data_IF_122034734517
#
_entry.id   IF_122034734517
#
_cell.length_a   1.000
_cell.length_b   1.000
_cell.length_c   1.000
_cell.angle_alpha   90.00
_cell.angle_beta   90.00
_cell.angle_gamma   90.00
#
_symmetry.space_group_name_H-M   'P 1'
#
loop_
_entity.id
_entity.type
_entity.pdbx_description
1 polymer ?
#
# COMPACT_ATOMS: atom_id res chain seq x y z
N UNK A 1 1.67 -19.26 4.73
CA UNK A 1 1.08 -20.14 6.10
C UNK A 1 -0.38 -20.20 5.99
N UNK A 2 -0.83 -20.93 6.77
CA UNK A 2 -2.24 -21.69 6.31
C UNK A 2 -2.93 -20.66 7.71
N UNK A 3 -4.40 -20.07 7.52
CA UNK A 3 -5.13 -19.66 8.30
C UNK A 3 -5.52 -20.05 9.88
N UNK A 4 -4.84 -20.96 10.35
CA UNK A 4 -5.31 -21.78 11.12
C UNK A 4 -3.72 -21.41 12.06
N UNK A 5 -2.64 -21.42 11.34
CA UNK A 5 -1.48 -20.65 11.95
C UNK A 5 -1.20 -19.31 12.19
N UNK A 6 -1.90 -18.51 11.21
CA UNK A 6 -2.19 -17.10 11.30
C UNK A 6 -2.61 -16.54 12.50
N UNK A 7 -4.16 -17.23 12.47
CA UNK A 7 -4.78 -16.78 13.83
C UNK A 7 -4.13 -17.47 14.88
N UNK A 8 -3.80 -18.28 14.82
CA UNK A 8 -2.96 -19.02 16.26
C UNK A 8 -1.91 -18.10 16.79
N UNK A 9 -0.76 -17.35 15.96
CA UNK A 9 0.18 -16.76 16.12
C UNK A 9 -0.21 -15.41 16.59
N UNK A 10 -1.02 -14.64 15.62
CA UNK A 10 -1.87 -13.62 16.09
C UNK A 10 -2.02 -13.41 17.47
N UNK A 11 -2.97 -14.32 17.39
CA UNK A 11 -3.12 -14.39 19.24
C UNK A 11 -2.42 -15.20 20.70
N UNK A 12 -1.16 -15.55 20.10
CA UNK A 12 -0.21 -15.88 20.32
C UNK A 12 0.55 -15.30 22.33
N UNK A 13 -0.12 -13.96 22.07
CA UNK A 13 0.90 -12.76 22.77
C UNK A 13 2.36 -12.84 22.85
N UNK A 14 3.19 -13.96 21.78
CA UNK A 14 4.61 -13.86 21.04
C UNK A 14 4.37 -12.75 20.20
N UNK A 15 5.60 -11.84 20.34
CA UNK A 15 5.51 -10.81 19.67
C UNK A 15 6.55 -11.30 17.71
N UNK A 16 7.34 -12.05 18.36
CA UNK A 16 8.08 -12.49 16.89
C UNK A 16 6.65 -13.67 16.20
N UNK A 17 5.66 -14.25 16.62
CA UNK A 17 4.66 -14.80 15.48
C UNK A 17 3.98 -14.13 15.77
N UNK A 18 3.26 -13.14 16.22
CA UNK A 18 2.54 -12.57 15.58
C UNK A 18 3.30 -11.52 14.80
N UNK A 19 4.41 -10.93 14.58
CA UNK A 19 4.97 -10.19 13.53
C UNK A 19 5.21 -10.90 12.17
N UNK A 20 5.52 -12.24 12.37
CA UNK A 20 5.32 -13.17 11.21
C UNK A 20 3.74 -13.15 10.59
N UNK A 21 3.01 -13.39 11.39
CA UNK A 21 1.95 -13.53 10.91
C UNK A 21 0.99 -12.05 10.19
N UNK A 22 1.54 -10.88 11.37
CA UNK A 22 0.92 -9.90 10.54
C UNK A 22 2.18 -9.50 9.31
N UNK A 23 2.96 -9.35 9.40
CA UNK A 23 3.83 -9.44 8.02
C UNK A 23 2.57 -10.57 6.64
N UNK A 24 2.22 -11.91 6.91
CA UNK A 24 1.89 -13.09 6.13
C UNK A 24 0.37 -11.95 5.42
N UNK A 25 -0.22 -11.33 6.49
CA UNK A 25 -1.50 -10.48 6.07
C UNK A 25 -1.10 -9.77 5.19
N UNK A 26 -0.20 -8.25 5.56
CA UNK A 26 0.36 -7.52 4.78
C UNK A 26 0.77 -8.49 3.13
N UNK A 27 1.68 -8.59 3.36
CA UNK A 27 2.18 -8.91 2.25
C UNK A 27 1.03 -10.03 1.14
N UNK A 28 -0.50 -10.22 1.87
CA UNK A 28 -1.81 -11.22 1.24
C UNK A 28 -2.51 -10.00 0.99
N UNK A 29 -2.38 -8.47 1.45
CA UNK A 29 -3.34 -7.88 1.45
C UNK A 29 -4.14 -7.27 0.07
N UNK A 30 -3.68 -7.71 -0.70
CA UNK A 30 -4.53 -7.62 -2.12
C UNK A 30 -5.42 -8.88 -2.38
N UNK A 31 -4.99 -10.36 -2.12
CA UNK A 31 -5.91 -11.56 -1.83
C UNK A 31 -6.68 -12.03 -1.31
N UNK A 32 -7.92 -11.14 -1.90
CA UNK A 32 -9.43 -10.98 -0.79
C UNK A 32 -9.85 -12.58 -0.91
N UNK A 33 -9.40 -13.33 -1.27
CA UNK A 33 -9.62 -14.94 -1.02
C UNK A 33 -8.93 -15.80 0.00
N UNK A 34 -7.40 -14.91 0.50
CA UNK A 34 -7.17 -15.39 2.23
C UNK A 34 -7.40 -14.53 2.72
N UNK A 35 -7.55 -13.18 2.55
CA UNK A 35 -8.07 -12.40 3.61
C UNK A 35 -9.97 -12.48 3.85
N UNK A 36 -10.15 -12.92 3.22
CA UNK A 36 -11.83 -13.57 3.72
C UNK A 36 -11.63 -14.24 4.40
N UNK A 37 -10.78 -15.20 4.63
CA UNK A 37 -10.95 -16.60 5.72
C UNK A 37 -10.67 -15.74 7.39
N UNK A 38 -9.84 -14.94 7.26
CA UNK A 38 -9.63 -13.82 8.40
C UNK A 38 -11.06 -13.42 8.68
N UNK A 39 -11.87 -13.33 8.37
CA UNK A 39 -13.42 -12.29 8.90
C UNK A 39 -13.62 -13.37 10.32
N UNK A 40 -13.61 -14.49 10.07
CA UNK A 40 -14.48 -15.16 11.39
C UNK A 40 -13.56 -14.88 12.86
N UNK A 41 -11.80 -14.65 12.81
CA UNK A 41 -11.04 -14.80 14.18
C UNK A 41 -11.02 -12.88 13.82
N UNK A 42 -11.55 -11.94 13.41
CA UNK A 42 -11.08 -10.60 13.45
C UNK A 42 -11.22 -10.00 14.54
N UNK A 43 -12.26 -10.26 15.35
CA UNK A 43 -12.41 -9.86 17.14
C UNK A 43 -11.15 -10.21 17.63
N UNK A 44 -10.83 -11.96 17.71
CA UNK A 44 -9.94 -12.54 18.46
C UNK A 44 -8.84 -11.90 18.18
N UNK A 45 -7.92 -11.65 17.04
CA UNK A 45 -6.81 -11.20 17.04
C UNK A 45 -6.94 -10.01 17.51
N UNK A 46 -8.22 -8.68 17.27
CA UNK A 46 -8.17 -7.30 17.76
C UNK A 46 -8.30 -7.44 19.02
N UNK A 47 -8.63 -8.79 19.44
CA UNK A 47 -9.29 -8.58 21.75
C UNK A 47 -7.30 -8.34 21.95
N UNK A 48 -6.88 -10.18 21.38
CA UNK A 48 -5.56 -10.47 21.99
C UNK A 48 -4.12 -9.19 21.63
N UNK A 49 -4.28 -8.70 20.39
CA UNK A 49 -3.28 -7.48 20.16
C UNK A 49 -3.76 -5.96 20.69
N UNK A 50 -4.79 -5.76 20.60
CA UNK A 50 -4.80 -4.46 21.49
C UNK A 50 -4.40 -3.50 22.21
N UNK A 51 -3.93 -4.33 23.32
CA UNK A 51 -3.11 -4.10 24.29
C UNK A 51 -1.79 -3.90 24.44
N UNK A 52 -0.86 -4.51 23.41
CA UNK A 52 0.69 -4.88 23.21
C UNK A 52 0.86 -3.79 22.85
N UNK A 53 1.26 -2.85 23.93
CA UNK A 53 1.92 -1.87 24.23
C UNK A 53 3.19 -2.09 24.25
N UNK A 54 3.73 -1.56 22.96
CA UNK A 54 4.79 -2.08 22.59
C UNK A 54 6.01 -0.90 21.93
N UNK A 55 6.93 -0.34 22.31
CA UNK A 55 7.94 0.43 21.79
C UNK A 55 7.36 0.73 20.02
N UNK A 56 7.32 1.89 20.03
CA UNK A 56 7.84 2.11 18.80
C UNK A 56 7.34 1.58 16.86
N UNK A 57 6.46 0.38 17.03
CA UNK A 57 6.54 -0.20 15.42
C UNK A 57 5.53 -1.03 16.14
N UNK A 58 4.03 -0.65 15.94
CA UNK A 58 2.71 -1.14 15.96
C UNK A 58 1.77 -1.44 14.96
N UNK A 59 2.43 -1.57 13.65
CA UNK A 59 2.62 -2.13 12.56
C UNK A 59 1.91 -3.83 12.43
N UNK A 60 2.44 -4.42 13.13
CA UNK A 60 2.28 -5.48 12.36
C UNK A 60 1.44 -6.47 13.32
N UNK A 61 0.44 -5.56 14.21
CA UNK A 61 -0.43 -6.14 14.88
C UNK A 61 -2.12 -4.89 14.51
N UNK A 62 -1.67 -3.52 14.55
CA UNK A 62 -2.80 -2.71 13.79
C UNK A 62 -2.90 -2.79 12.33
N UNK A 63 -2.34 -3.01 11.55
CA UNK A 63 -2.04 -2.99 9.98
C UNK A 63 -2.77 -3.78 9.65
N UNK A 64 -2.47 -4.92 10.25
CA UNK A 64 -3.48 -6.70 9.61
C UNK A 64 -4.91 -6.19 10.26
N UNK A 65 -5.50 -6.17 11.05
CA UNK A 65 -6.82 -5.29 11.39
C UNK A 65 -7.47 -4.49 10.36
N UNK A 66 -6.24 -3.27 10.37
CA UNK A 66 -7.44 -2.10 9.15
C UNK A 66 -7.37 -3.19 7.92
N UNK A 67 -6.23 -4.02 7.45
CA UNK A 67 -6.83 -4.31 6.15
C UNK A 67 -7.69 -5.66 6.23
N UNK A 68 -8.35 -6.60 7.13
CA UNK A 68 -9.37 -7.47 7.31
C UNK A 68 -10.23 -6.18 7.79
N UNK A 69 -10.44 -5.51 8.10
CA UNK A 69 -11.43 -4.14 8.12
C UNK A 69 -11.81 -3.54 7.03
N UNK A 70 -10.93 -3.22 6.40
CA UNK A 70 -10.93 -2.85 4.93
C UNK A 70 -11.63 -4.31 3.94
N UNK A 71 -11.52 -5.22 3.84
CA UNK A 71 -12.22 -6.16 2.72
C UNK A 71 -13.45 -6.92 3.92
N UNK A 72 -13.77 -6.32 5.03
CA UNK A 72 -15.05 -6.65 5.31
C UNK A 72 -16.20 -5.24 4.15
N UNK A 73 -15.57 -4.36 4.59
CA UNK A 73 -15.74 -3.32 3.88
C UNK A 73 -16.29 -3.59 2.25
N UNK A 74 -15.07 -3.62 1.95
CA UNK A 74 -15.35 -4.00 0.69
C UNK A 74 -15.79 -5.08 0.00
N UNK A 75 -16.49 -6.14 1.34
CA UNK A 75 -18.07 -6.89 1.01
C UNK A 75 -19.12 -6.64 1.07
N UNK A 76 -19.51 -5.91 1.87
CA UNK A 76 -20.02 -5.33 2.24
C UNK A 76 -21.09 -4.23 1.22
N UNK A 77 -19.86 -3.45 0.78
CA UNK A 77 -20.02 -2.48 -0.44
C UNK A 77 -20.62 -3.31 -2.23
N UNK A 78 -21.33 -2.88 -2.71
CA UNK A 78 -21.84 -3.64 -3.97
C UNK A 78 -20.84 -2.58 -5.04
N UNK A 79 -19.92 -1.84 -4.89
CA UNK A 79 -19.33 -1.49 -6.08
C UNK A 79 -18.09 -0.27 -5.87
N UNK A 80 -18.22 0.56 -4.92
CA UNK A 80 -16.99 1.33 -4.59
C UNK A 80 -15.78 1.34 -4.51
N UNK A 81 -15.59 0.58 -3.54
CA UNK A 81 -14.21 0.20 -2.95
C UNK A 81 -13.41 -1.32 -3.48
N UNK A 82 -11.67 -0.78 -3.43
CA UNK A 82 -11.08 -1.81 -4.11
C UNK A 82 -9.73 -2.04 -3.60
N UNK A 83 -9.66 -3.16 -3.17
CA UNK A 83 -8.23 -3.47 -1.96
C UNK A 83 -7.07 -2.89 -1.91
N UNK A 84 -6.73 -2.19 -3.44
CA UNK A 84 -6.22 -1.00 -3.79
C UNK A 84 -6.12 -0.08 -2.69
N UNK A 85 -7.07 0.54 -2.36
CA UNK A 85 -7.11 1.78 -1.47
C UNK A 85 -6.63 1.75 -0.30
N UNK A 86 -6.37 0.56 -0.07
CA UNK A 86 -5.57 0.45 1.32
C UNK A 86 -4.17 1.04 1.05
N UNK A 87 -3.67 1.39 0.25
CA UNK A 87 -2.27 1.72 -0.69
C UNK A 87 -2.63 3.66 -0.14
N UNK A 88 -3.27 4.37 0.03
CA UNK A 88 -3.79 5.45 -0.30
C UNK A 88 -3.29 6.06 1.59
N UNK A 89 -3.86 4.67 2.40
CA UNK A 89 -4.00 5.14 3.71
C UNK A 89 -2.59 4.21 4.72
N UNK A 90 -1.73 3.69 3.88
CA UNK A 90 -0.82 3.13 4.39
C UNK A 90 0.96 3.40 3.84
N UNK A 91 1.39 4.73 4.31
CA UNK A 91 2.55 5.61 3.53
C UNK A 91 3.53 4.04 4.02
N UNK A 92 4.00 3.39 4.63
CA UNK A 92 4.87 2.57 4.92
C UNK A 92 5.19 1.14 4.65
N UNK A 93 4.00 0.34 3.98
CA UNK A 93 3.54 -1.09 4.25
C UNK A 93 3.91 -1.66 2.74
N UNK A 94 3.92 -0.64 1.93
CA UNK A 94 3.81 -0.97 0.59
C UNK A 94 4.47 -0.93 -0.18
N UNK A 95 5.67 -1.42 -0.59
CA UNK A 95 6.99 -1.25 -1.24
C UNK A 95 6.45 -1.58 -2.69
N UNK A 96 6.94 -0.65 -3.58
CA UNK A 96 6.08 -1.00 -5.12
C UNK A 96 6.81 -1.81 -5.79
N UNK A 97 8.61 -2.60 -5.05
CA UNK A 97 9.52 -2.90 -5.82
C UNK A 97 8.35 -4.62 -5.12
N UNK A 98 8.01 -4.78 -4.19
CA UNK A 98 7.22 -5.91 -3.81
C UNK A 98 6.02 -6.27 -4.63
N UNK A 99 4.97 -5.24 -4.96
CA UNK A 99 3.79 -5.03 -4.89
C UNK A 99 3.89 -4.63 -6.67
N UNK A 100 4.95 -4.85 -7.50
CA UNK A 100 5.48 -5.30 -8.60
C UNK A 100 4.85 -6.54 -9.51
N UNK A 101 5.18 -7.39 -8.10
CA UNK A 101 5.38 -8.75 -8.33
C UNK A 101 3.55 -9.33 -7.63
N UNK A 102 2.70 -8.79 -7.00
CA UNK A 102 1.09 -8.75 -7.03
C UNK A 102 0.50 -9.03 -8.52
N UNK A 103 0.25 -9.78 -8.43
CA UNK A 103 -1.58 -10.52 -9.75
C UNK A 103 -1.94 -9.21 -10.11
N UNK A 104 -2.34 -8.50 -8.63
CA UNK A 104 -3.42 -7.42 -8.62
C UNK A 104 -3.08 -6.35 -8.97
N UNK A 105 -1.57 -5.95 -10.06
CA UNK A 105 -0.91 -4.83 -10.15
C UNK A 105 -0.02 -4.96 -11.36
N UNK A 106 -0.14 -4.05 -11.91
CA UNK A 106 0.92 -3.75 -13.21
C UNK A 106 1.52 -2.57 -13.11
N UNK A 107 2.90 -3.13 -13.32
CA UNK A 107 3.95 -2.06 -12.78
C UNK A 107 4.24 -1.33 -14.19
N UNK A 108 4.34 -0.31 -14.36
CA UNK A 108 4.33 1.03 -15.59
C UNK A 108 5.20 1.06 -15.48
N UNK A 109 6.11 1.48 -14.72
CA UNK A 109 7.27 2.77 -14.91
C UNK A 109 8.35 2.67 -13.62
N UNK A 110 9.17 2.34 -13.91
CA UNK A 110 10.39 3.12 -12.73
C UNK A 110 11.41 4.65 -13.13
N UNK A 111 11.08 5.49 -12.27
CA UNK A 111 11.80 6.99 -12.82
C UNK A 111 12.72 7.17 -11.49
N UNK A 112 13.96 7.33 -11.86
CA UNK A 112 15.13 8.43 -10.99
C UNK A 112 14.58 9.94 -10.75
N UNK A 113 14.25 9.99 -9.28
CA UNK A 113 14.13 11.92 -9.08
C UNK A 113 15.55 12.43 -8.26
N UNK A 114 15.42 13.72 -8.25
CA UNK A 114 16.38 13.77 -6.95
C UNK A 114 17.54 13.38 -6.59
N UNK A 115 16.93 12.96 -5.22
CA UNK A 115 17.69 11.69 -4.34
C UNK A 115 17.00 10.51 -4.16
N UNK A 116 15.85 9.85 -4.84
CA UNK A 116 15.06 9.07 -4.52
C UNK A 116 14.33 7.92 -5.57
N UNK A 117 13.78 7.04 -5.65
CA UNK A 117 13.37 6.34 -6.78
C UNK A 117 11.12 7.06 -7.08
N UNK A 118 10.80 7.16 -8.01
CA UNK A 118 9.49 7.11 -8.24
C UNK A 118 8.91 5.99 -8.92
N UNK A 119 7.78 5.94 -8.54
CA UNK A 119 6.98 4.43 -9.17
C UNK A 119 5.49 4.72 -10.06
N UNK A 120 5.28 4.00 -11.30
CA UNK A 120 4.15 4.32 -11.90
C UNK A 120 3.50 2.52 -11.50
N UNK A 121 2.68 2.67 -11.01
CA UNK A 121 1.40 1.29 -10.81
C UNK A 121 -0.04 1.24 -11.32
N UNK A 122 -0.41 0.52 -11.40
CA UNK A 122 -1.78 0.54 -11.99
C UNK A 122 -2.47 -0.39 -11.18
N UNK A 123 -3.36 -0.61 -10.69
CA UNK A 123 -4.55 -1.91 -10.70
C UNK A 123 -5.54 -2.46 -11.55
N UNK A 124 -4.94 -3.70 -11.59
CA UNK A 124 -5.42 -4.65 -13.09
C UNK A 124 -7.57 -4.63 -12.13
N UNK A 125 -7.69 -4.36 -10.78
CA UNK A 125 -8.72 -4.98 -10.51
C UNK A 125 -10.09 -3.70 -10.59
N UNK A 126 -9.31 -2.23 -10.20
CA UNK A 126 -10.18 -1.10 -10.63
C UNK A 126 -9.55 -0.16 -11.86
N UNK A 127 -8.17 -0.47 -12.43
CA UNK A 127 -7.66 0.47 -13.18
C UNK A 127 -7.41 1.93 -12.69
N UNK A 128 -7.49 2.39 -11.02
CA UNK A 128 -6.65 4.06 -10.82
C UNK A 128 -5.25 3.02 -10.58
N UNK A 129 -4.76 4.00 -11.37
CA UNK A 129 -3.49 4.49 -11.38
C UNK A 129 -2.64 4.93 -10.05
N UNK A 130 -1.44 5.12 -9.75
CA UNK A 130 -0.72 4.98 -8.29
C UNK A 130 0.46 6.11 -9.03
N UNK A 131 0.95 7.23 -8.74
CA UNK A 131 2.52 7.44 -8.63
C UNK A 131 2.73 7.35 -7.17
N UNK A 132 3.95 6.87 -7.30
CA UNK A 132 4.08 6.53 -5.45
C UNK A 132 6.06 6.65 -5.91
N UNK A 133 5.89 7.67 -4.30
CA UNK A 133 6.85 8.43 -4.46
C UNK A 133 7.85 7.77 -3.40
N UNK A 134 9.54 7.01 -3.40
CA UNK A 134 9.99 6.50 -2.42
C UNK A 134 10.78 7.33 -1.40
N UNK A 135 10.88 7.81 -0.36
CA UNK A 135 10.85 9.02 0.52
C UNK A 135 11.78 8.38 1.90
N UNK A 136 12.84 8.98 2.15
CA UNK A 136 13.51 8.96 2.98
C UNK A 136 14.07 9.35 4.38
N UNK A 137 13.84 8.92 5.49
CA UNK A 137 14.35 9.48 6.66
C UNK A 137 14.85 8.31 7.79
N UNK A 138 13.84 8.42 9.15
CA UNK A 138 14.82 7.15 9.61
C UNK A 138 14.70 5.87 9.25
N UNK A 139 14.06 5.63 8.34
CA UNK A 139 13.84 4.28 7.14
C UNK A 139 12.91 4.33 5.84
N UNK A 140 13.24 3.52 4.88
CA UNK A 140 12.68 3.70 3.54
C UNK A 140 11.23 4.10 3.70
N UNK A 141 10.23 4.43 2.94
CA UNK A 141 9.17 4.11 2.89
C UNK A 141 7.85 5.14 1.57
N UNK A 142 7.05 4.70 1.77
CA UNK A 142 6.63 4.30 -0.12
C UNK A 142 5.09 5.55 0.48
N UNK A 143 5.45 7.06 -0.03
CA UNK A 143 4.37 7.69 -0.29
C UNK A 143 3.29 7.42 -1.89
N UNK A 144 1.93 6.77 -1.33
CA UNK A 144 1.08 6.40 -2.38
C UNK A 144 0.21 7.60 -2.62
N UNK A 145 0.10 7.93 -3.97
CA UNK A 145 -1.00 9.15 -4.54
C UNK A 145 -1.58 8.73 -5.65
N UNK A 146 -2.98 8.77 -5.75
CA UNK A 146 -3.95 8.08 -6.69
C UNK A 146 -3.55 9.38 -7.96
N UNK A 147 -3.58 8.91 -8.91
CA UNK A 147 -3.27 9.98 -10.22
C UNK A 147 -4.97 10.05 -10.79
N UNK A 148 -5.21 11.61 -10.74
CA UNK A 148 -6.37 12.23 -10.43
C UNK A 148 -6.67 12.83 -12.64
N UNK A 149 -5.22 12.58 -13.03
CA UNK A 149 -5.63 13.20 -14.51
C UNK A 149 -5.60 12.05 -15.59
N UNK A 150 -6.57 12.01 -16.57
CA UNK A 150 -6.23 11.20 -17.17
C UNK A 150 -5.51 11.34 -18.09
N UNK A 151 -4.17 10.90 -17.75
CA UNK A 151 -3.12 10.86 -18.84
C UNK A 151 -3.67 9.74 -20.08
N UNK A 152 -4.51 10.03 -20.84
CA UNK A 152 -4.86 9.41 -22.13
C UNK A 152 -3.57 7.88 -22.00
N UNK A 153 -4.76 7.02 -22.46
CA UNK A 153 -3.72 5.74 -22.72
C UNK A 153 -2.81 5.64 -23.10
N UNK A 154 -1.41 5.76 -22.78
CA UNK A 154 -0.14 5.46 -23.34
C UNK A 154 -0.02 4.42 -24.16
N UNK A 155 -0.32 4.52 -25.79
CA UNK A 155 -0.59 3.98 -26.18
C UNK A 155 0.94 2.62 -26.56
N UNK A 156 1.72 3.34 -25.90
CA UNK A 156 2.99 2.95 -26.05
C UNK A 156 4.13 2.74 -24.69
N UNK A 157 5.11 2.11 -24.34
CA UNK A 157 5.56 1.97 -23.57
C UNK A 157 6.78 3.54 -23.42
N UNK A 158 6.88 3.74 -24.60
CA UNK A 158 7.66 5.48 -24.60
C UNK A 158 6.97 6.23 -24.23
N UNK A 159 5.47 6.34 -24.55
CA UNK A 159 4.97 7.85 -24.21
C UNK A 159 4.24 7.21 -22.85
N UNK A 160 4.33 6.22 -21.74
CA UNK A 160 4.28 6.47 -20.33
C UNK A 160 5.33 6.81 -19.71
N UNK A 161 6.48 6.67 -20.39
CA UNK A 161 7.80 7.49 -19.60
C UNK A 161 7.97 9.05 -20.04
N UNK A 162 7.45 9.24 -21.09
CA UNK A 162 7.00 10.61 -21.74
C UNK A 162 6.05 11.18 -20.83
N UNK A 163 4.59 10.65 -20.35
CA UNK A 163 3.60 11.33 -19.52
C UNK A 163 3.95 11.37 -17.93
N UNK A 164 4.10 10.15 -17.69
CA UNK A 164 5.47 10.24 -15.99
C UNK A 164 6.23 11.49 -16.05
N UNK A 165 7.38 11.66 -17.25
CA UNK A 165 8.12 12.55 -17.25
C UNK A 165 7.44 13.60 -17.29
N UNK A 166 6.41 14.13 -18.59
CA UNK A 166 5.87 14.99 -18.18
C UNK A 166 4.89 15.83 -16.65
N UNK A 167 4.13 14.35 -15.97
CA UNK A 167 4.17 14.71 -15.04
C UNK A 167 4.86 15.10 -13.92
N UNK A 168 5.94 14.13 -13.23
CA UNK A 168 7.18 14.48 -12.84
C UNK A 168 7.60 15.98 -13.31
N UNK A 169 7.83 16.22 -14.34
CA UNK A 169 8.60 17.65 -14.64
C UNK A 169 7.45 18.29 -14.04
N UNK A 170 6.13 18.49 -14.65
CA UNK A 170 4.89 19.57 -13.83
C UNK A 170 4.59 19.56 -12.20
N UNK A 171 5.18 18.72 -11.72
CA UNK A 171 4.72 18.50 -10.30
C UNK A 171 6.38 18.99 -9.34
N UNK A 172 7.48 18.72 -10.06
CA UNK A 172 8.77 19.43 -9.41
C UNK A 172 8.72 21.47 -10.09
N UNK A 173 8.08 21.27 -11.14
CA UNK A 173 7.76 22.87 -11.52
C UNK A 173 7.03 23.91 -10.84
N UNK A 174 5.80 22.89 -10.30
CA UNK A 174 5.29 23.02 -9.46
C UNK A 174 5.56 23.51 -7.80
N UNK A 175 7.04 23.01 -7.59
CA UNK A 175 7.92 23.68 -6.41
C UNK A 175 8.36 24.12 -6.12
N UNK A 176 8.90 24.39 -7.51
CA UNK A 176 9.89 25.69 -7.70
C UNK A 176 9.27 27.20 -7.63
N UNK A 177 8.06 27.11 -8.06
CA UNK A 177 7.09 28.64 -8.08
C UNK A 177 6.63 28.64 -6.55
N UNK A 178 6.54 27.98 -5.57
CA UNK A 178 6.02 28.00 -4.34
C UNK A 178 7.28 27.94 -3.05
N UNK A 179 8.53 28.06 -3.68
CA UNK A 179 10.16 28.07 -2.91
C UNK A 179 10.44 29.81 -3.03
N UNK A 180 9.68 30.64 -4.08
CA UNK A 180 10.30 32.18 -4.22
C UNK A 180 9.17 32.78 -3.40
N UNK A 181 8.91 33.01 -1.82
CA UNK A 181 9.15 34.51 -1.06
C UNK A 181 8.89 33.80 0.08
N UNK A 182 9.78 34.29 1.06
CA UNK A 182 9.80 35.38 2.15
C UNK A 182 11.38 35.50 2.45
N UNK A 183 11.40 36.62 1.77
CA UNK A 183 12.24 38.02 2.61
C UNK A 183 13.26 37.81 3.31
#
# INVERSE_FOLDING_TARGET
MNIKEIVLDMTSRDLHRIRKSGTEIINNSQNEDQIKKLFPYRDEIYESTRNLRFTVNNVFYEFPIVIIDHHIKLKDNQGGICSCDLYLGAYSHFDPNVEKNNESMAFLVKGIGDYTHVYGLQCKKCDKRYHVSERHYHYIWYKWELMTKDIKDPIAKSEIEKVLKLYLDTLLSDKNLRGGRLQ
#
